data_IF_657763155983
#
_entry.id   IF_657763155983
#
_cell.length_a   1.000
_cell.length_b   1.000
_cell.length_c   1.000
_cell.angle_alpha   90.00
_cell.angle_beta   90.00
_cell.angle_gamma   90.00
#
_symmetry.space_group_name_H-M   'P 1'
#
loop_
_entity.id
_entity.type
_entity.pdbx_description
1 polymer ?
#
# COMPACT_ATOMS: atom_id res chain seq x y z
N UNK A 1 59.04 -24.90 14.00
CA UNK A 1 57.84 -25.32 14.70
C UNK A 1 57.31 -24.03 14.74
N UNK A 2 57.53 -22.77 14.91
CA UNK A 2 57.03 -21.83 15.05
C UNK A 2 56.31 -20.58 14.18
N UNK A 3 56.84 -20.88 12.73
CA UNK A 3 56.58 -20.33 11.75
C UNK A 3 55.74 -20.72 10.67
N UNK A 4 55.01 -21.79 11.56
CA UNK A 4 53.64 -22.65 11.03
C UNK A 4 52.28 -22.26 11.86
N UNK A 5 52.50 -21.45 12.93
CA UNK A 5 51.54 -21.05 14.11
C UNK A 5 51.10 -19.43 13.60
N UNK A 6 52.04 -18.45 13.40
CA UNK A 6 51.63 -17.30 13.11
C UNK A 6 50.93 -17.40 11.35
N UNK A 7 51.16 -18.32 10.62
CA UNK A 7 50.78 -18.43 8.92
C UNK A 7 49.06 -18.82 9.73
N UNK A 8 48.68 -19.34 10.54
CA UNK A 8 47.77 -19.94 11.23
C UNK A 8 46.62 -18.84 11.41
N UNK A 9 47.41 -18.14 12.09
CA UNK A 9 46.55 -16.90 13.16
C UNK A 9 46.52 -15.55 12.24
N UNK A 10 47.20 -15.49 11.12
CA UNK A 10 47.18 -14.47 10.24
C UNK A 10 46.04 -14.96 9.06
N UNK A 11 46.38 -15.98 8.90
CA UNK A 11 44.91 -16.49 7.81
C UNK A 11 43.44 -16.54 8.43
N UNK A 12 43.20 -16.66 9.82
CA UNK A 12 41.77 -16.16 10.92
C UNK A 12 42.06 -15.58 11.09
N UNK A 13 42.93 -14.44 11.03
CA UNK A 13 42.25 -13.04 11.48
C UNK A 13 41.99 -12.39 9.77
N UNK A 14 42.42 -12.81 8.92
CA UNK A 14 42.35 -12.61 7.41
C UNK A 14 40.89 -12.94 7.19
N UNK A 15 40.37 -14.11 7.50
CA UNK A 15 39.16 -14.72 7.22
C UNK A 15 38.14 -13.74 8.24
N UNK A 16 38.36 -13.67 9.56
CA UNK A 16 37.22 -12.67 10.03
C UNK A 16 37.04 -11.12 9.58
N UNK A 17 38.41 -10.39 9.26
CA UNK A 17 38.23 -9.25 8.72
C UNK A 17 37.74 -9.49 7.08
N UNK A 18 37.91 -10.11 6.24
CA UNK A 18 36.77 -10.70 5.40
C UNK A 18 35.38 -11.04 5.47
N UNK A 19 34.86 -11.68 6.33
CA UNK A 19 33.86 -11.51 6.76
C UNK A 19 33.21 -10.32 7.60
N UNK A 20 33.97 -9.49 8.40
CA UNK A 20 33.62 -8.26 8.72
C UNK A 20 32.74 -6.90 8.17
N UNK A 21 33.95 -7.30 6.82
CA UNK A 21 33.71 -6.16 5.64
C UNK A 21 32.59 -6.60 4.89
N UNK A 22 32.43 -8.31 4.74
CA UNK A 22 31.22 -8.67 4.02
C UNK A 22 29.81 -8.37 5.08
N UNK A 23 30.07 -8.35 5.92
CA UNK A 23 28.71 -7.63 6.80
C UNK A 23 28.99 -6.33 6.58
N UNK A 24 29.98 -5.50 6.67
CA UNK A 24 29.63 -4.17 6.90
C UNK A 24 28.71 -3.62 5.40
N UNK A 25 29.52 -4.49 4.29
CA UNK A 25 28.75 -4.16 2.97
C UNK A 25 27.00 -4.74 2.87
N UNK A 26 26.61 -5.71 3.65
CA UNK A 26 25.34 -6.03 3.84
C UNK A 26 24.60 -4.75 4.22
N UNK A 27 24.44 -3.50 3.48
CA UNK A 27 23.50 -2.81 3.83
C UNK A 27 22.27 -2.85 4.36
N UNK A 28 21.70 -2.67 4.91
CA UNK A 28 20.55 -2.25 5.47
C UNK A 28 19.58 -1.55 4.40
N UNK A 29 18.95 -2.24 3.09
CA UNK A 29 18.77 -1.62 2.31
C UNK A 29 17.18 -1.27 3.30
N UNK A 30 16.75 0.04 3.73
CA UNK A 30 15.02 -0.12 4.36
C UNK A 30 14.66 0.42 2.85
N UNK A 31 13.71 -0.50 2.84
CA UNK A 31 12.60 -0.26 1.71
C UNK A 31 11.10 -0.18 2.37
N UNK A 32 11.03 1.03 1.85
CA UNK A 32 9.67 1.81 2.36
C UNK A 32 8.52 1.98 1.21
N UNK A 33 7.28 1.23 1.52
CA UNK A 33 6.22 1.16 0.98
C UNK A 33 5.17 1.83 0.98
N UNK A 34 4.64 1.55 0.00
CA UNK A 34 3.36 2.73 0.58
C UNK A 34 2.31 1.87 0.68
N UNK A 35 1.01 2.65 1.57
CA UNK A 35 0.49 2.19 2.39
C UNK A 35 -0.79 1.12 2.02
N UNK A 36 -0.70 -0.07 2.07
CA UNK A 36 -1.84 -1.07 1.38
C UNK A 36 -2.75 -1.26 2.13
N UNK A 37 -3.99 -1.18 1.32
CA UNK A 37 -5.77 -1.62 2.13
C UNK A 37 -6.37 -2.66 1.86
N UNK A 38 -6.73 -3.54 2.76
CA UNK A 38 -7.44 -4.85 2.77
C UNK A 38 -8.69 -4.49 1.96
N UNK A 39 -9.54 -3.75 2.23
CA UNK A 39 -10.69 -3.29 1.22
C UNK A 39 -10.08 -2.41 -0.10
N UNK A 40 -9.05 -2.81 -1.13
CA UNK A 40 -8.80 -2.16 -1.51
C UNK A 40 -9.38 -1.42 -3.50
N UNK A 41 -10.69 -2.75 -3.22
CA UNK A 41 -11.75 -2.34 -4.25
C UNK A 41 -12.65 -1.13 -3.53
N UNK A 42 -12.67 -0.91 -2.36
CA UNK A 42 -13.11 0.38 -1.56
C UNK A 42 -12.61 1.35 -2.09
N UNK A 43 -11.14 1.37 -2.00
CA UNK A 43 -10.44 2.37 -2.40
C UNK A 43 -9.60 2.56 -4.00
N UNK A 44 -10.82 2.57 -4.95
CA UNK A 44 -10.85 2.34 -6.76
C UNK A 44 -9.61 3.43 -6.94
N UNK A 45 -9.78 4.86 -6.83
CA UNK A 45 -8.54 5.84 -7.28
C UNK A 45 -7.18 5.94 -6.76
N UNK A 46 -7.41 5.01 -5.24
CA UNK A 46 -5.67 4.91 -5.09
C UNK A 46 -5.17 3.46 -5.25
N UNK A 47 -5.94 2.39 -6.28
CA UNK A 47 -5.65 1.27 -6.96
C UNK A 47 -5.33 2.32 -7.99
N UNK A 48 -6.13 2.32 -8.88
CA UNK A 48 -5.63 2.50 -10.43
C UNK A 48 -6.49 3.96 -10.77
N UNK A 49 -5.48 4.72 -11.05
CA UNK A 49 -6.46 5.74 -11.66
C UNK A 49 -7.55 6.20 -13.06
N UNK A 50 -7.24 4.90 -13.79
CA UNK A 50 -8.56 4.44 -14.78
C UNK A 50 -9.57 4.39 -14.14
N UNK A 51 -9.88 4.17 -12.88
CA UNK A 51 -11.57 4.17 -11.87
C UNK A 51 -11.98 5.32 -12.21
N UNK A 52 -11.38 6.67 -12.27
CA UNK A 52 -12.15 8.18 -12.14
C UNK A 52 -13.19 8.08 -12.90
N UNK A 53 -14.36 8.29 -12.39
CA UNK A 53 -15.68 8.52 -13.40
C UNK A 53 -15.90 7.04 -13.15
N UNK A 54 -15.80 6.02 -12.78
CA UNK A 54 -16.16 4.21 -13.55
C UNK A 54 -17.47 4.54 -12.60
N UNK A 55 -18.66 5.09 -12.36
CA UNK A 55 -19.83 5.39 -11.59
C UNK A 55 -20.89 5.81 -12.61
N UNK A 56 -22.14 4.42 -12.43
CA UNK A 56 -23.33 5.06 -13.62
C UNK A 56 -23.56 6.12 -13.92
N UNK A 57 -23.86 6.24 -14.71
CA UNK A 57 -25.03 8.14 -15.46
C UNK A 57 -24.15 8.97 -14.61
N UNK A 58 -22.69 9.15 -14.74
CA UNK A 58 -22.05 10.28 -14.64
C UNK A 58 -22.62 10.76 -13.04
N UNK A 59 -22.97 9.61 -11.80
CA UNK A 59 -23.42 9.83 -10.33
C UNK A 59 -22.26 10.47 -9.89
N UNK A 60 -21.69 11.09 -8.88
CA UNK A 60 -21.02 11.65 -8.19
C UNK A 60 -20.14 9.99 -6.95
N UNK A 61 -18.97 9.37 -6.69
CA UNK A 61 -18.85 8.71 -5.87
C UNK A 61 -17.88 9.53 -5.01
N UNK A 62 -18.46 8.82 -3.59
CA UNK A 62 -17.34 9.51 -2.62
C UNK A 62 -16.54 7.86 -1.71
N UNK A 63 -15.70 8.17 -1.52
CA UNK A 63 -15.12 6.96 -0.66
C UNK A 63 -14.40 7.40 0.82
N UNK A 64 -14.65 7.13 1.63
CA UNK A 64 -13.70 7.17 2.77
C UNK A 64 -13.44 6.05 2.96
N UNK A 65 -11.79 6.05 4.12
CA UNK A 65 -11.53 4.57 4.14
C UNK A 65 -10.13 4.88 5.37
N UNK A 66 -10.66 4.23 6.09
CA UNK A 66 -9.72 4.16 7.85
C UNK A 66 -9.14 2.90 7.78
N UNK A 67 -7.83 3.23 8.11
CA UNK A 67 -6.81 0.95 8.55
C UNK A 67 -6.13 2.02 9.60
N UNK A 68 -5.69 0.60 10.78
CA UNK A 68 -5.15 0.70 11.94
C UNK A 68 -4.87 -0.37 11.36
N UNK A 69 -3.28 -0.75 11.39
CA UNK A 69 -2.58 -1.76 11.14
C UNK A 69 -1.82 -1.75 12.76
N UNK A 70 -1.81 -3.07 12.81
CA UNK A 70 -0.93 -3.49 14.36
C UNK A 70 -1.69 -2.87 15.66
N UNK A 71 -3.01 -2.34 16.00
CA UNK A 71 -3.17 -1.55 16.81
C UNK A 71 -2.84 -1.70 18.76
N UNK A 72 -1.99 -3.24 18.42
CA UNK A 72 -1.85 -4.28 20.09
C UNK A 72 0.16 -3.42 20.22
N UNK A 73 0.70 -2.28 18.97
CA UNK A 73 1.63 -2.09 19.57
C UNK A 73 1.54 -0.78 19.35
N UNK A 74 2.66 -0.37 20.57
CA UNK A 74 2.59 1.41 20.17
C UNK A 74 3.14 2.10 19.43
N UNK A 75 3.42 1.54 18.38
CA UNK A 75 3.91 1.77 17.13
C UNK A 75 3.19 1.31 15.89
N UNK A 76 1.76 1.86 16.11
CA UNK A 76 0.68 1.82 14.97
C UNK A 76 0.99 2.38 13.31
N UNK A 77 0.08 1.94 12.67
CA UNK A 77 0.13 2.44 11.15
C UNK A 77 -1.17 2.77 10.79
N UNK A 78 -1.60 4.16 10.70
CA UNK A 78 -2.86 4.84 10.47
C UNK A 78 -2.95 5.50 9.74
N UNK A 79 -3.87 4.49 8.22
CA UNK A 79 -4.23 4.99 7.39
C UNK A 79 -5.44 6.08 7.01
N UNK A 80 -5.50 6.87 6.26
CA UNK A 80 -6.83 7.89 5.84
C UNK A 80 -6.95 8.05 4.44
N UNK A 81 -7.92 7.85 3.80
CA UNK A 81 -8.35 7.54 2.73
C UNK A 81 -9.43 8.71 2.44
N UNK A 82 -9.79 9.44 1.76
CA UNK A 82 -10.91 10.16 1.32
C UNK A 82 -10.66 10.79 -0.19
N UNK A 83 -11.45 9.94 -1.46
CA UNK A 83 -11.91 10.17 -2.73
C UNK A 83 -13.22 10.45 -3.21
N UNK A 84 -13.39 11.23 -4.37
CA UNK A 84 -14.01 11.83 -4.78
C UNK A 84 -14.21 11.41 -6.36
N UNK A 85 -15.05 11.57 -7.50
CA UNK A 85 -14.88 10.86 -8.53
C UNK A 85 -16.49 11.12 -9.01
N UNK A 86 -16.58 11.29 -10.58
CA UNK A 86 -17.79 11.74 -11.09
C UNK A 86 -16.97 11.05 -12.52
N UNK A 87 -17.80 10.80 -13.52
CA UNK A 87 -18.32 10.94 -14.91
C UNK A 87 -18.47 12.20 -15.51
N UNK A 88 -17.99 12.42 -16.58
CA UNK A 88 -18.11 14.39 -16.76
C UNK A 88 -18.38 14.53 -18.45
N UNK A 89 -19.56 14.36 -19.24
CA UNK A 89 -19.21 14.10 -20.07
C UNK A 89 -18.65 15.18 -20.91
N UNK A 90 -18.11 16.55 -20.85
CA UNK A 90 -18.17 17.73 -21.45
C UNK A 90 -16.41 16.87 -21.62
N UNK A 91 -15.74 16.14 -21.06
CA UNK A 91 -13.98 16.06 -21.26
C UNK A 91 -14.15 14.72 -21.61
N UNK A 92 -15.25 14.14 -21.92
CA UNK A 92 -15.35 12.67 -22.36
C UNK A 92 -14.39 11.41 -21.25
N UNK A 93 -14.58 11.74 -19.96
CA UNK A 93 -14.10 11.14 -18.98
C UNK A 93 -14.54 11.41 -18.02
N UNK A 94 -13.70 10.50 -16.75
CA UNK A 94 -13.99 10.69 -15.34
C UNK A 94 -12.95 11.89 -14.63
N UNK A 95 -13.54 12.57 -13.63
CA UNK A 95 -12.34 13.62 -13.48
C UNK A 95 -12.55 13.18 -11.64
N UNK A 96 -11.48 12.68 -11.03
CA UNK A 96 -11.45 12.38 -9.28
C UNK A 96 -10.49 13.09 -8.80
N UNK A 97 -10.56 13.35 -7.40
CA UNK A 97 -9.74 13.65 -6.38
C UNK A 97 -9.45 12.87 -5.62
N UNK A 98 -8.22 12.53 -4.52
CA UNK A 98 -7.77 11.62 -3.65
C UNK A 98 -6.94 12.39 -2.93
N UNK A 99 -7.26 12.40 -1.53
CA UNK A 99 -6.47 12.98 -0.68
C UNK A 99 -6.01 11.48 0.56
N UNK A 100 -4.72 11.49 0.80
CA UNK A 100 -4.25 10.54 1.82
C UNK A 100 -3.56 10.61 2.96
N UNK A 101 -3.37 10.53 3.99
CA UNK A 101 -2.78 10.72 5.15
C UNK A 101 -2.33 9.36 6.09
N UNK A 102 -1.00 9.38 5.94
CA UNK A 102 -0.73 8.40 6.58
C UNK A 102 0.28 8.44 7.49
N UNK A 103 0.42 7.69 9.09
CA UNK A 103 1.18 7.60 10.06
C UNK A 103 1.73 6.52 10.25
N UNK A 104 2.88 6.34 10.20
CA UNK A 104 4.03 5.48 10.62
C UNK A 104 4.75 5.82 12.26
N UNK A 105 4.48 4.54 12.55
CA UNK A 105 5.34 4.88 14.17
C UNK A 105 5.33 5.51 14.99
N UNK A 106 3.95 5.77 15.68
CA UNK A 106 3.54 6.51 16.37
C UNK A 106 3.48 7.52 16.20
N UNK A 107 3.33 8.30 14.86
CA UNK A 107 2.79 9.29 13.75
C UNK A 107 4.71 10.03 14.08
N UNK A 108 5.47 9.41 13.48
CA UNK A 108 7.54 9.95 13.80
C UNK A 108 7.35 10.06 12.48
N UNK A 109 7.10 9.71 11.28
CA UNK A 109 6.59 9.21 9.88
C UNK A 109 5.53 9.77 8.94
N UNK A 110 5.32 10.74 9.02
CA UNK A 110 3.61 11.27 8.40
C UNK A 110 3.73 11.68 7.02
N UNK A 111 2.69 10.96 6.16
CA UNK A 111 3.20 11.05 4.70
C UNK A 111 2.11 11.09 4.23
N UNK A 112 1.75 12.70 3.71
CA UNK A 112 0.39 12.73 2.89
C UNK A 112 0.12 13.07 1.66
N UNK A 113 -0.34 12.87 0.47
CA UNK A 113 -0.80 13.45 -0.83
C UNK A 113 -1.99 13.97 -1.26
N UNK A 114 -2.03 14.92 -2.28
CA UNK A 114 -3.27 15.24 -2.69
C UNK A 114 -3.26 15.02 -4.09
N UNK A 115 -4.39 14.40 -4.67
CA UNK A 115 -3.67 14.06 -6.37
C UNK A 115 -5.25 14.65 -6.74
N UNK A 116 -5.00 14.66 -8.60
CA UNK A 116 -5.96 14.89 -9.35
C UNK A 116 -6.06 13.75 -10.22
N UNK A 117 -7.49 13.06 -10.67
CA UNK A 117 -7.16 12.17 -11.48
C UNK A 117 -8.19 12.59 -13.04
N UNK A 118 -7.63 11.94 -14.00
CA UNK A 118 -8.68 12.30 -14.93
C UNK A 118 -8.15 10.67 -16.12
N UNK A 119 -9.63 10.27 -15.98
CA UNK A 119 -9.21 8.80 -17.20
C UNK A 119 -10.42 8.87 -18.44
N UNK A 120 -10.10 8.70 -19.52
CA UNK A 120 -10.80 8.82 -21.12
C UNK A 120 -11.51 7.54 -20.57
N UNK A 121 -12.91 7.34 -21.61
CA UNK A 121 -13.23 5.87 -21.60
C UNK A 121 -13.51 6.01 -23.29
N UNK A 122 -12.88 4.67 -23.61
CA UNK A 122 -12.69 4.55 -25.44
C UNK A 122 -13.28 2.85 -25.15
N UNK A 123 -14.91 3.23 -25.50
CA UNK A 123 -15.82 2.01 -26.36
C UNK A 123 -14.96 1.17 -27.15
N UNK A 124 -14.38 -0.44 -27.14
CA UNK A 124 -13.64 -1.30 -28.23
C UNK A 124 -14.72 -1.61 -28.96
N UNK A 125 -15.67 -2.31 -28.61
CA UNK A 125 -16.96 -2.70 -28.86
C UNK A 125 -17.89 -3.27 -28.37
N UNK A 126 -19.55 -3.42 -28.56
CA UNK A 126 -20.49 -3.84 -27.72
C UNK A 126 -19.95 -4.21 -26.54
N UNK A 127 -19.54 -5.53 -26.52
CA UNK A 127 -18.92 -5.97 -25.01
C UNK A 127 -17.73 -5.89 -24.05
N UNK A 128 -17.03 -4.74 -24.61
CA UNK A 128 -15.67 -4.51 -24.15
C UNK A 128 -15.45 -2.92 -24.21
N UNK A 129 -15.05 -2.33 -23.52
CA UNK A 129 -14.11 -1.52 -23.56
C UNK A 129 -13.30 -1.02 -22.24
N UNK A 130 -12.67 0.32 -22.73
CA UNK A 130 -10.39 0.72 -21.87
C UNK A 130 -11.50 1.59 -21.53
N UNK A 131 -11.11 2.01 -20.10
CA UNK A 131 -10.95 3.05 -19.20
C UNK A 131 -8.99 3.46 -19.12
N UNK A 132 -8.24 4.38 -19.62
CA UNK A 132 -6.88 5.21 -19.33
C UNK A 132 -6.68 5.94 -18.61
N UNK A 133 -6.33 6.49 -17.44
CA UNK A 133 -6.36 6.75 -16.68
C UNK A 133 -4.71 7.73 -16.41
N UNK A 134 -4.39 9.05 -15.91
CA UNK A 134 -3.45 9.31 -15.17
C UNK A 134 -4.14 10.31 -13.75
N UNK A 135 -2.89 10.60 -13.02
CA UNK A 135 -2.98 11.04 -12.12
C UNK A 135 -1.87 11.80 -11.86
N UNK A 136 -2.03 13.43 -11.27
CA UNK A 136 -1.10 13.90 -10.96
C UNK A 136 -1.12 14.36 -9.28
N UNK A 137 -0.07 14.12 -8.21
CA UNK A 137 0.04 14.17 -7.42
C UNK A 137 0.95 15.41 -6.58
N UNK A 138 0.69 15.73 -5.20
CA UNK A 138 1.62 16.36 -4.46
C UNK A 138 1.48 15.62 -3.02
N UNK A 139 3.20 15.65 -2.85
CA UNK A 139 3.54 14.01 -1.82
C UNK A 139 3.92 15.21 -0.84
N UNK A 140 3.95 14.91 0.62
CA UNK A 140 4.41 15.98 1.58
C UNK A 140 4.66 14.94 2.56
N UNK A 141 5.92 14.73 2.93
CA UNK A 141 6.84 13.46 4.03
C UNK A 141 7.27 14.46 4.89
N UNK A 142 6.58 13.90 6.51
CA UNK A 142 7.20 14.58 7.81
C UNK A 142 7.28 14.28 8.46
N UNK A 143 8.43 14.32 8.94
CA UNK A 143 9.76 13.90 10.14
C UNK A 143 9.37 14.16 11.52
N UNK A 144 9.43 13.35 12.60
CA UNK A 144 9.86 14.49 13.76
C UNK A 144 10.65 13.99 14.51
N UNK A 145 11.95 14.14 14.61
CA UNK A 145 13.41 13.86 14.96
C UNK A 145 13.33 13.64 16.31
N UNK A 146 12.70 14.83 17.11
CA UNK A 146 12.80 14.56 18.11
C UNK A 146 12.44 13.46 19.31
N UNK A 147 11.20 12.90 18.24
CA UNK A 147 11.05 11.43 19.06
C UNK A 147 11.23 10.42 18.65
N UNK A 148 12.51 10.71 17.51
CA UNK A 148 13.70 9.27 16.88
C UNK A 148 14.52 9.14 18.27
N UNK A 149 14.96 7.44 18.11
CA UNK A 149 16.49 7.29 18.98
C UNK A 149 17.37 7.60 18.32
N UNK A 150 18.70 7.61 18.82
CA UNK A 150 20.09 7.54 18.16
C UNK A 150 20.87 6.59 18.62
N UNK A 151 21.73 5.96 17.72
CA UNK A 151 22.70 4.92 18.82
C UNK A 151 23.45 5.54 19.63
N UNK A 152 24.08 6.56 19.41
CA UNK A 152 24.83 7.66 20.38
C UNK A 152 24.08 7.48 22.21
N UNK A 153 22.39 7.25 21.72
CA UNK A 153 21.93 7.68 23.45
C UNK A 153 22.23 5.96 23.94
N UNK A 154 22.65 4.85 23.44
CA UNK A 154 22.64 3.64 24.07
C UNK A 154 24.06 3.23 24.65
N UNK A 155 23.92 3.18 25.97
CA UNK A 155 24.77 2.19 26.58
C UNK A 155 25.07 0.87 26.28
N UNK A 156 25.67 0.15 26.52
CA UNK A 156 25.67 -1.34 26.48
C UNK A 156 24.86 -2.09 27.68
N UNK A 157 24.88 -1.77 28.86
CA UNK A 157 24.45 -1.99 29.83
C UNK A 157 23.22 -1.43 30.33
N UNK A 158 22.49 -0.11 29.70
CA UNK A 158 22.24 0.68 30.68
C UNK A 158 20.41 0.51 29.85
N UNK A 159 20.85 0.43 28.25
CA UNK A 159 20.22 0.46 27.35
C UNK A 159 19.95 2.44 27.21
N UNK A 160 19.16 3.32 26.33
CA UNK A 160 18.87 4.79 26.15
C UNK A 160 19.24 5.40 27.38
N UNK A 161 20.17 6.19 28.22
CA UNK A 161 20.62 6.72 28.82
C UNK A 161 21.14 8.04 28.68
N UNK A 162 21.70 8.31 27.39
CA UNK A 162 22.59 9.72 27.06
C UNK A 162 22.08 10.35 26.24
N UNK A 163 21.82 11.72 26.08
CA UNK A 163 21.49 13.23 25.58
C UNK A 163 21.89 12.45 23.80
N UNK A 164 21.32 12.75 22.71
CA UNK A 164 21.71 12.92 21.42
C UNK A 164 22.61 13.54 21.21
N UNK A 165 24.13 13.51 20.95
CA UNK A 165 24.87 14.73 20.30
C UNK A 165 24.90 14.43 18.96
N UNK A 166 23.69 14.24 18.02
CA UNK A 166 23.09 14.60 16.88
C UNK A 166 22.92 15.92 16.43
N UNK A 167 23.12 16.60 15.55
CA UNK A 167 22.94 17.89 15.11
C UNK A 167 21.45 18.03 14.52
N UNK A 168 20.31 17.83 15.59
CA UNK A 168 18.68 17.29 14.40
C UNK A 168 18.21 18.94 13.78
N UNK A 169 18.49 19.79 14.98
CA UNK A 169 18.31 20.93 13.98
C UNK A 169 18.51 21.25 13.04
N UNK A 170 19.52 20.71 12.22
CA UNK A 170 20.04 21.18 10.72
C UNK A 170 19.46 19.96 9.63
N UNK A 171 18.41 19.15 10.24
CA UNK A 171 17.96 18.23 9.41
C UNK A 171 16.67 18.34 9.28
N UNK A 172 16.27 18.57 7.82
CA UNK A 172 14.89 18.99 7.18
C UNK A 172 13.90 18.36 7.99
N UNK A 173 12.76 18.85 8.53
CA UNK A 173 11.76 17.77 8.83
C UNK A 173 10.48 17.45 8.01
N UNK A 174 10.84 17.73 6.69
CA UNK A 174 9.90 17.57 5.22
C UNK A 174 10.70 17.57 4.28
N UNK A 175 10.36 16.83 3.16
CA UNK A 175 10.16 16.63 1.90
C UNK A 175 8.95 16.83 1.26
N UNK A 176 8.89 17.44 0.00
CA UNK A 176 7.77 17.40 -0.79
C UNK A 176 7.90 17.54 -2.57
N UNK A 177 7.24 16.79 -3.12
CA UNK A 177 7.39 16.70 -4.39
C UNK A 177 6.42 16.38 -5.38
N UNK A 178 6.45 16.76 -6.64
CA UNK A 178 5.47 16.26 -7.38
C UNK A 178 5.62 14.76 -7.80
N UNK A 179 4.22 13.91 -8.02
CA UNK A 179 4.35 12.59 -8.43
C UNK A 179 3.84 11.91 -9.59
N UNK A 180 3.97 11.53 -10.15
CA UNK A 180 2.62 10.75 -11.57
C UNK A 180 2.38 9.33 -11.03
N UNK A 181 1.23 9.27 -11.48
CA UNK A 181 0.86 7.37 -11.81
C UNK A 181 0.00 7.44 -13.38
N UNK A 182 0.11 6.32 -13.89
CA UNK A 182 -1.02 6.07 -14.78
C UNK A 182 -1.72 5.16 -14.85
N UNK A 183 -2.57 4.28 -15.50
CA UNK A 183 -2.93 2.74 -15.22
C UNK A 183 -4.52 2.40 -16.69
N UNK A 184 -4.85 1.94 -16.91
CA UNK A 184 -6.04 1.25 -17.54
C UNK A 184 -6.94 0.08 -17.21
N UNK A 185 -7.78 -0.02 -17.62
CA UNK A 185 -8.84 -0.94 -16.98
C UNK A 185 -9.58 -1.62 -18.42
N UNK A 186 -9.53 -3.01 -18.45
CA UNK A 186 -10.03 -3.06 -19.60
C UNK A 186 -11.53 -3.92 -19.00
N UNK A 187 -12.89 -3.77 -19.26
CA UNK A 187 -13.89 -4.35 -19.08
C UNK A 187 -14.96 -4.46 -19.64
N UNK A 188 -15.73 -6.04 -19.25
CA UNK A 188 -16.83 -6.64 -19.68
C UNK A 188 -17.43 -6.00 -18.99
N UNK A 189 -19.39 -6.81 -19.06
CA UNK A 189 -20.32 -6.71 -18.25
C UNK A 189 -20.13 -7.28 -16.77
N UNK A 190 -19.11 -8.99 -16.87
CA UNK A 190 -19.04 -9.61 -15.94
C UNK A 190 -17.79 -9.55 -15.61
N UNK A 191 -16.80 -8.73 -15.89
CA UNK A 191 -15.33 -9.29 -15.90
C UNK A 191 -14.42 -8.03 -15.73
N UNK A 192 -13.25 -7.71 -15.53
CA UNK A 192 -12.33 -6.67 -15.61
C UNK A 192 -11.04 -7.24 -15.49
N UNK A 193 -10.19 -6.23 -15.93
CA UNK A 193 -9.15 -6.91 -15.61
C UNK A 193 -8.23 -5.17 -15.54
N UNK A 194 -7.09 -5.10 -14.69
CA UNK A 194 -6.85 -3.83 -14.62
C UNK A 194 -5.14 -3.70 -14.82
N UNK A 195 -4.27 -2.98 -14.68
CA UNK A 195 -2.96 -2.40 -14.46
C UNK A 195 -2.68 -0.72 -14.53
N UNK A 196 -2.38 -0.68 -13.26
CA UNK A 196 -1.45 0.59 -12.95
C UNK A 196 -0.53 0.57 -12.49
N UNK A 197 0.51 2.10 -12.75
CA UNK A 197 1.88 2.15 -12.97
C UNK A 197 1.75 3.13 -11.76
N UNK A 198 2.55 3.54 -10.72
CA UNK A 198 2.21 4.64 -9.66
C UNK A 198 4.33 4.89 -9.75
N UNK A 199 4.00 6.36 -8.80
CA UNK A 199 5.64 7.09 -9.51
C UNK A 199 6.24 6.36 -9.85
N UNK A 200 5.68 7.43 -11.26
CA UNK A 200 6.42 7.17 -13.08
C UNK A 200 7.90 7.83 -12.94
N UNK A 201 7.57 8.96 -12.24
CA UNK A 201 9.33 9.76 -11.85
C UNK A 201 10.03 9.14 -11.05
N UNK A 202 10.14 8.49 -9.92
CA UNK A 202 11.00 7.82 -9.14
C UNK A 202 11.56 9.11 -8.47
N UNK A 203 10.38 10.00 -7.42
CA UNK A 203 10.40 11.58 -6.96
C UNK A 203 11.82 11.18 -6.07
N UNK A 204 12.67 11.95 -5.32
CA UNK A 204 13.45 12.29 -4.49
C UNK A 204 13.15 12.58 -3.39
N UNK A 205 13.02 11.16 -2.38
CA UNK A 205 12.37 11.54 -0.80
C UNK A 205 13.10 11.56 0.23
N UNK A 206 14.15 11.32 -0.16
CA UNK A 206 15.40 11.45 1.18
C UNK A 206 15.50 13.04 1.89
N UNK A 207 15.50 12.70 2.99
CA UNK A 207 15.86 13.68 4.28
C UNK A 207 17.11 14.01 4.29
N UNK A 208 17.97 12.86 4.34
CA UNK A 208 19.96 13.47 4.97
C UNK A 208 20.14 13.21 3.26
N UNK A 209 19.75 11.76 2.47
CA UNK A 209 20.18 11.32 1.49
C UNK A 209 19.23 11.15 0.29
N UNK A 210 20.17 10.75 -0.92
CA UNK A 210 19.54 11.00 -1.60
C UNK A 210 18.49 9.64 -1.80
N UNK A 211 16.93 8.84 -1.92
CA UNK A 211 16.67 8.11 -1.81
C UNK A 211 15.39 7.65 -2.73
N UNK A 212 15.41 7.29 -3.85
CA UNK A 212 14.13 7.47 -5.24
C UNK A 212 12.89 6.56 -4.26
N UNK A 213 11.58 7.23 -4.55
CA UNK A 213 10.61 6.52 -4.47
C UNK A 213 10.45 5.51 -5.20
N UNK A 214 10.32 4.19 -4.92
CA UNK A 214 10.16 3.39 -5.97
C UNK A 214 9.07 3.18 -6.38
N UNK A 215 9.08 2.81 -8.26
CA UNK A 215 7.72 2.35 -8.79
C UNK A 215 7.21 1.06 -8.40
N UNK A 216 5.15 1.71 -8.28
CA UNK A 216 4.89 0.35 -7.63
C UNK A 216 4.03 0.44 -8.78
N UNK A 217 3.76 -0.70 -9.09
CA UNK A 217 3.14 -2.14 -10.34
C UNK A 217 1.98 -2.59 -9.43
N UNK A 218 0.93 -2.57 -10.26
CA UNK A 218 -0.66 -2.95 -9.56
C UNK A 218 -1.32 -3.56 -11.05
N UNK A 219 -1.50 -5.01 -10.64
CA UNK A 219 -2.40 -5.63 -11.79
C UNK A 219 -3.68 -6.28 -11.07
N UNK A 220 -4.24 -6.34 -11.27
CA UNK A 220 -5.81 -6.47 -10.44
C UNK A 220 -6.88 -7.10 -11.96
N UNK A 221 -7.35 -8.17 -11.27
CA UNK A 221 -8.43 -9.17 -12.16
C UNK A 221 -9.68 -9.22 -11.01
N UNK A 222 -10.57 -9.11 -11.73
CA UNK A 222 -11.90 -9.87 -10.99
C UNK A 222 -13.13 -10.13 -12.01
N UNK A 223 -14.18 -10.40 -11.53
CA UNK A 223 -15.89 -11.29 -12.09
C UNK A 223 -16.67 -10.90 -11.55
N UNK A 224 -17.67 -10.81 -11.77
CA UNK A 224 -18.91 -11.16 -11.10
C UNK A 224 -19.78 -12.09 -11.44
N UNK A 225 -20.18 -13.73 -10.66
CA UNK A 225 -21.33 -14.24 -10.98
C UNK A 225 -22.34 -14.62 -10.38
N UNK A 226 -23.24 -14.40 -11.34
CA UNK A 226 -24.68 -14.69 -10.65
C UNK A 226 -25.30 -15.75 -10.45
N UNK A 227 -25.44 -16.68 -9.80
CA UNK A 227 -25.63 -18.22 -9.17
C UNK A 227 -27.54 -17.57 -9.46
N UNK A 228 -28.19 -17.02 -9.04
CA UNK A 228 -29.52 -17.02 -9.38
C UNK A 228 -30.18 -16.19 -9.82
N UNK A 229 -30.01 -16.16 -11.18
CA UNK A 229 -30.75 -14.99 -11.85
C UNK A 229 -32.08 -14.69 -11.91
N UNK A 230 -32.76 -15.59 -11.22
CA UNK A 230 -34.25 -15.68 -11.54
C UNK A 230 -35.01 -15.71 -10.29
N UNK A 231 -34.14 -15.14 -9.17
CA UNK A 231 -34.32 -14.89 -7.82
C UNK A 231 -34.80 -13.44 -7.81
N UNK A 232 -35.60 -13.24 -6.73
CA UNK A 232 -35.72 -11.93 -6.08
C UNK A 232 -34.96 -11.06 -5.24
N UNK A 233 -33.89 -12.60 -4.66
CA UNK A 233 -32.58 -11.78 -3.97
C UNK A 233 -31.54 -12.80 -5.28
N UNK A 234 -30.91 -11.69 -6.12
CA UNK A 234 -29.54 -12.00 -6.74
C UNK A 234 -28.97 -12.40 -5.56
N UNK A 235 -28.04 -14.03 -5.92
CA UNK A 235 -27.13 -13.66 -5.07
C UNK A 235 -25.98 -13.98 -6.53
N UNK A 236 -24.91 -12.77 -5.75
CA UNK A 236 -23.60 -12.31 -6.75
C UNK A 236 -22.46 -13.03 -5.81
N UNK A 237 -20.98 -13.96 -6.90
CA UNK A 237 -19.89 -14.11 -6.33
C UNK A 237 -18.93 -13.42 -7.08
N UNK A 238 -18.27 -12.73 -6.52
CA UNK A 238 -17.10 -12.02 -6.87
C UNK A 238 -15.60 -12.53 -7.02
N UNK A 239 -14.87 -13.16 -7.47
CA UNK A 239 -13.83 -13.72 -7.49
C UNK A 239 -12.76 -12.92 -7.24
N UNK A 240 -11.79 -12.02 -7.30
CA UNK A 240 -11.11 -11.16 -7.32
C UNK A 240 -9.38 -11.41 -7.20
N UNK A 241 -8.01 -11.07 -7.81
CA UNK A 241 -7.04 -11.18 -7.60
C UNK A 241 -6.54 -9.91 -7.57
N UNK A 242 -5.17 -9.14 -6.84
CA UNK A 242 -4.83 -7.99 -6.69
C UNK A 242 -2.92 -8.75 -7.00
N UNK A 243 -2.21 -8.52 -7.35
CA UNK A 243 -0.96 -8.99 -7.81
C UNK A 243 0.04 -7.15 -7.48
N UNK A 244 0.70 -6.70 -6.77
CA UNK A 244 1.29 -5.47 -6.54
C UNK A 244 2.80 -6.11 -5.75
N UNK A 245 3.57 -4.78 -6.64
CA UNK A 245 5.13 -5.08 -6.71
C UNK A 245 5.68 -3.69 -6.39
N UNK A 246 6.05 -3.37 -5.06
CA UNK A 246 7.05 -2.41 -5.60
C UNK A 246 8.64 -2.25 -4.52
N UNK A 247 9.59 -1.84 -5.39
CA UNK A 247 10.93 -2.30 -5.62
C UNK A 247 11.10 -4.12 -5.44
N UNK A 248 11.79 -4.60 -4.32
CA UNK A 248 11.51 -5.87 -4.07
C UNK A 248 10.36 -6.66 -3.25
N UNK A 249 9.39 -5.81 -2.99
CA UNK A 249 8.32 -6.34 -1.60
C UNK A 249 7.40 -6.38 -3.14
N UNK A 250 6.74 -7.90 -3.02
CA UNK A 250 5.67 -8.31 -3.83
C UNK A 250 4.16 -9.04 -2.62
N UNK A 251 3.48 -8.79 -3.49
CA UNK A 251 2.54 -9.30 -2.65
C UNK A 251 1.34 -9.32 -3.90
N UNK A 252 0.36 -10.80 -3.16
CA UNK A 252 -0.32 -10.88 -3.95
C UNK A 252 -1.84 -11.27 -3.09
N UNK A 253 -2.92 -10.53 -3.22
CA UNK A 253 -4.11 -10.61 -2.21
C UNK A 253 -5.14 -11.30 -3.51
N UNK A 254 -5.79 -12.26 -2.78
CA UNK A 254 -6.91 -13.84 -3.77
C UNK A 254 -8.25 -13.60 -2.60
N UNK A 255 -9.15 -13.41 -3.15
CA UNK A 255 -10.33 -13.68 -2.48
C UNK A 255 -11.63 -13.46 -3.34
N UNK A 256 -12.53 -13.64 -2.12
CA UNK A 256 -13.90 -13.78 -2.77
C UNK A 256 -14.98 -13.11 -2.24
N UNK A 257 -15.98 -12.14 -2.79
CA UNK A 257 -17.01 -11.29 -2.39
C UNK A 257 -18.19 -12.60 -2.75
N UNK A 258 -19.22 -12.30 -1.53
CA UNK A 258 -20.44 -12.55 -1.83
C UNK A 258 -21.02 -12.03 -1.53
N UNK A 259 -22.01 -11.41 -2.42
CA UNK A 259 -23.12 -9.91 -2.26
C UNK A 259 -24.74 -10.95 -2.09
N UNK A 260 -25.61 -11.17 -1.77
CA UNK A 260 -26.73 -11.22 -1.12
C UNK A 260 -28.01 -10.26 -0.73
N UNK A 261 -28.55 -9.18 -1.83
CA UNK A 261 -29.48 -8.51 -1.01
C UNK A 261 -28.61 -7.28 -0.66
N UNK A 262 -29.15 -6.74 0.19
CA UNK A 262 -28.05 -5.62 1.52
C UNK A 262 -26.65 -6.40 2.11
N UNK A 263 -26.43 -7.45 1.90
CA UNK A 263 -25.86 -7.46 3.01
C UNK A 263 -24.16 -8.58 1.77
N UNK A 264 -23.07 -8.09 2.26
CA UNK A 264 -22.10 -8.53 1.81
C UNK A 264 -20.65 -9.00 2.53
N UNK A 265 -20.59 -10.17 2.35
CA UNK A 265 -19.16 -11.02 2.60
C UNK A 265 -18.23 -11.30 1.91
N UNK A 266 -16.98 -11.56 2.81
CA UNK A 266 -15.87 -11.43 1.87
C UNK A 266 -15.01 -12.66 2.35
N UNK A 267 -14.45 -13.34 2.04
CA UNK A 267 -12.94 -14.14 2.52
C UNK A 267 -11.67 -13.47 1.35
N UNK A 268 -10.84 -13.07 1.71
CA UNK A 268 -9.63 -13.07 1.26
C UNK A 268 -8.15 -13.76 1.98
N UNK A 269 -7.12 -14.17 0.92
CA UNK A 269 -5.94 -13.93 1.93
C UNK A 269 -4.82 -13.32 1.35
N UNK A 270 -3.85 -13.06 2.16
CA UNK A 270 -2.63 -12.42 1.81
C UNK A 270 -1.35 -13.04 1.71
N UNK A 271 -0.82 -12.87 0.58
CA UNK A 271 0.59 -14.01 0.51
C UNK A 271 1.73 -12.57 -0.04
N UNK A 272 3.02 -12.12 0.07
CA UNK A 272 3.57 -11.68 0.25
C UNK A 272 4.97 -13.42 -0.63
N UNK A 273 5.69 -12.48 -1.13
CA UNK A 273 6.88 -13.69 -1.62
C UNK A 273 7.48 -14.80 -0.63
N UNK A 274 7.90 -13.86 0.34
CA UNK A 274 8.44 -14.91 1.82
C UNK A 274 7.34 -15.46 2.36
N UNK A 275 6.46 -15.02 2.46
CA UNK A 275 5.93 -15.60 3.51
C UNK A 275 3.95 -15.32 3.48
N UNK A 276 3.49 -16.73 3.94
CA UNK A 276 1.75 -15.98 4.17
C UNK A 276 1.66 -14.81 4.96
N UNK A 277 1.18 -13.92 4.84
CA UNK A 277 0.90 -13.01 5.90
C UNK A 277 -0.25 -12.90 6.81
N UNK A 278 -1.97 -12.83 5.81
CA UNK A 278 -2.98 -12.74 6.57
C UNK A 278 -3.90 -13.50 5.55
N UNK A 279 -5.16 -14.02 7.01
CA UNK A 279 -6.69 -14.09 6.07
C UNK A 279 -7.22 -12.98 6.36
N UNK A 280 -7.89 -12.55 5.66
CA UNK A 280 -8.96 -11.15 5.96
C UNK A 280 -10.30 -11.64 5.72
N UNK A 281 -11.05 -10.77 7.09
CA UNK A 281 -12.65 -11.40 6.73
C UNK A 281 -13.34 -10.23 6.77
N UNK A 282 -14.28 -10.26 5.65
CA UNK A 282 -15.14 -8.89 5.52
C UNK A 282 -16.81 -9.40 5.79
N UNK A 283 -17.05 -8.04 6.71
CA UNK A 283 -18.49 -7.79 6.06
C UNK A 283 -19.02 -6.42 6.13
N UNK A 284 -20.26 -6.33 5.36
CA UNK A 284 -20.91 -5.04 4.96
C UNK A 284 -22.36 -5.20 4.48
N UNK A 285 -22.70 -3.55 4.26
CA UNK A 285 -23.90 -3.51 3.39
C UNK A 285 -24.21 -2.28 3.15
N UNK A 286 -24.71 -3.12 1.88
CA UNK A 286 -24.73 -2.04 0.18
C UNK A 286 -26.46 -1.85 0.33
N UNK A 287 -26.65 -0.84 0.71
CA UNK A 287 -28.12 -0.28 0.31
C UNK A 287 -28.27 1.18 -0.68
N UNK A 288 -28.73 1.06 -1.77
CA UNK A 288 -29.13 1.71 -2.90
C UNK A 288 -27.62 2.36 -3.18
N UNK A 289 -27.57 3.52 -2.81
CA UNK A 289 -26.20 4.68 -2.69
C UNK A 289 -25.02 4.58 -1.91
N UNK A 290 -25.65 3.92 -0.58
CA UNK A 290 -25.04 3.89 0.24
C UNK A 290 -23.92 2.75 0.75
N UNK A 291 -22.60 2.38 0.67
CA UNK A 291 -22.50 1.09 1.33
C UNK A 291 -20.98 1.07 2.38
N UNK A 292 -21.03 0.52 2.89
CA UNK A 292 -20.34 0.37 4.22
C UNK A 292 -19.66 -1.28 4.74
N UNK A 293 -18.66 -1.23 4.70
CA UNK A 293 -17.61 -2.44 4.79
C UNK A 293 -16.64 -2.44 6.38
N UNK A 294 -16.54 -3.20 6.96
CA UNK A 294 -15.50 -3.70 7.78
C UNK A 294 -14.56 -4.63 7.39
N UNK A 295 -13.77 -4.53 7.93
CA UNK A 295 -12.54 -5.91 7.17
C UNK A 295 -11.69 -6.03 8.72
N UNK A 296 -11.41 -7.35 8.58
CA UNK A 296 -10.66 -7.37 9.59
C UNK A 296 -9.47 -8.57 9.39
N UNK A 297 -8.04 -8.06 9.23
CA UNK A 297 -7.19 -8.94 9.05
C UNK A 297 -6.35 -9.87 10.27
N UNK A 298 -6.42 -10.96 9.74
CA UNK A 298 -5.72 -12.06 10.99
C UNK A 298 -4.57 -12.40 10.51
N UNK A 299 -3.53 -11.82 10.98
CA UNK A 299 -2.42 -11.96 10.73
C UNK A 299 -1.73 -13.81 11.25
N UNK A 300 -1.41 -14.54 10.45
CA UNK A 300 -0.88 -15.76 10.16
C UNK A 300 1.16 -15.71 10.24
N UNK A 301 1.55 -15.04 10.00
CA UNK A 301 3.25 -14.58 10.15
C UNK A 301 3.76 -14.62 11.16
N UNK A 302 4.88 -14.48 11.28
CA UNK A 302 5.60 -14.78 12.84
C UNK A 302 5.38 -13.78 13.40
N UNK A 303 4.64 -12.87 12.90
CA UNK A 303 4.64 -11.22 13.61
C UNK A 303 3.65 -11.70 14.63
N UNK A 304 2.48 -13.02 14.67
CA UNK A 304 1.93 -13.19 15.34
C UNK A 304 2.30 -13.12 16.77
N UNK A 305 3.35 -13.32 17.02
CA UNK A 305 3.95 -13.65 18.19
C UNK A 305 4.56 -12.09 18.66
N UNK A 306 4.26 -11.19 18.17
CA UNK A 306 4.51 -9.76 18.28
C UNK A 306 3.44 -8.89 18.88
N UNK A 307 1.97 -9.70 19.86
CA UNK A 307 0.72 -9.12 19.79
C UNK A 307 0.49 -7.94 19.26
N UNK A 308 0.50 -8.12 18.22
CA UNK A 308 -0.25 -6.76 16.90
C UNK A 308 -1.12 -6.91 16.58
N UNK A 309 -2.15 -7.59 17.65
CA UNK A 309 -4.06 -7.49 17.61
C UNK A 309 -4.01 -7.01 15.75
N UNK A 310 -3.34 -7.88 15.05
CA UNK A 310 -4.28 -7.59 13.68
C UNK A 310 -4.44 -6.22 12.58
N UNK A 311 -5.42 -6.22 11.74
CA UNK A 311 -5.05 -4.66 11.40
C UNK A 311 -6.89 -4.70 11.19
N UNK A 312 -7.20 -3.33 11.42
CA UNK A 312 -8.79 -3.23 10.74
C UNK A 312 -9.18 -2.44 10.02
N UNK A 313 -10.08 -2.34 9.14
CA UNK A 313 -10.10 -1.32 7.76
C UNK A 313 -11.70 -1.05 7.91
#
# INVERSE_FOLDING_TARGET
MKLNLENIKMHRICKIIVSVVIMLFVGLQSNAQDPAFSQFYANPLYLNPAFAGATPKGCPRVNLNYRDQWPGIDRTFVTYSASWDQHVEAVGGGLGVLVTADRAGAGRLNTSHASLLYSYHLPINRKWSLKAGFEASYRMLQIDWSELTFGDQIDSQYGFIYPTQENIDNYPNGVSFPDFSTGFVVYAKDFYFGFAAHHLTQPNQGFISESELPRKITTHIGGNIAMNKYSRNVTTISPNFLYQRQQDFQQFNYGVYVNRGPIVGGLWARHSEENFDSFILMAGIIQESFKFGYSYDITVSELKNSNTLAAHE
#
